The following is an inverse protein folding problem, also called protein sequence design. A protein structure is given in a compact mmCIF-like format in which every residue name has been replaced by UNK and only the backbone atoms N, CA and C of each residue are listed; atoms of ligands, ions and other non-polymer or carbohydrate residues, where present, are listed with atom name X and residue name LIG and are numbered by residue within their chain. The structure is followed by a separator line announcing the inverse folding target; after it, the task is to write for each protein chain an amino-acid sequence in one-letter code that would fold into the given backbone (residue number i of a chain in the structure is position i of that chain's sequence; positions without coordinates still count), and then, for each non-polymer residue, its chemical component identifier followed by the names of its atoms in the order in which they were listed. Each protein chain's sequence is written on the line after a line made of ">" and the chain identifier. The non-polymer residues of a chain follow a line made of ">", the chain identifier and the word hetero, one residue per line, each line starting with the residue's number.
data_IF_399571952992
#
_entry.id   IF_399571952992
#
_cell.length_a   1.000
_cell.length_b   1.000
_cell.length_c   1.000
_cell.angle_alpha   90.00
_cell.angle_beta   90.00
_cell.angle_gamma   90.00
#
_symmetry.space_group_name_H-M   'P 1'
#
loop_
_entity.id
_entity.type
_entity.pdbx_description
1 polymer ?
#
# COMPACT_ATOMS: atom_id res chain seq x y z
N UNK A 1 -41.85 10.14 -2.34
CA UNK A 1 -42.05 8.62 -3.40
C UNK A 1 -41.81 9.00 -4.69
N UNK A 2 -40.16 8.66 -4.69
CA UNK A 2 -40.33 8.47 -6.03
C UNK A 2 -40.27 7.38 -7.16
N UNK A 3 -40.49 7.46 -8.28
CA UNK A 3 -41.04 6.72 -9.24
C UNK A 3 -39.75 5.11 -9.13
N UNK A 4 -40.71 4.34 -9.43
CA UNK A 4 -40.03 3.09 -9.63
C UNK A 4 -38.82 3.19 -10.87
N UNK A 5 -37.93 2.59 -10.94
CA UNK A 5 -36.92 3.04 -12.00
C UNK A 5 -37.53 1.30 -12.98
N UNK A 6 -37.98 2.15 -13.91
CA UNK A 6 -38.68 1.05 -15.06
C UNK A 6 -37.32 0.52 -15.83
N UNK A 7 -37.27 -0.70 -15.97
CA UNK A 7 -36.24 -1.10 -16.82
C UNK A 7 -37.27 -1.36 -18.27
N UNK A 8 -36.05 0.05 -19.62
CA UNK A 8 -36.85 -0.24 -20.46
C UNK A 8 -35.58 -0.89 -21.69
N UNK A 9 -35.95 -1.75 -22.15
CA UNK A 9 -34.85 -2.38 -23.02
C UNK A 9 -34.44 -2.17 -24.19
N UNK A 10 -35.12 -0.76 -24.87
CA UNK A 10 -34.57 0.15 -25.68
C UNK A 10 -33.27 1.12 -25.40
N UNK A 11 -33.42 1.28 -24.14
CA UNK A 11 -32.26 2.34 -23.75
C UNK A 11 -30.96 1.27 -23.42
N UNK A 12 -30.77 0.18 -23.75
CA UNK A 12 -29.68 -0.71 -23.61
C UNK A 12 -29.00 -1.66 -24.80
N UNK A 13 -30.04 -1.49 -25.72
CA UNK A 13 -29.44 -2.21 -27.27
C UNK A 13 -29.53 -4.16 -27.01
N UNK A 14 -29.31 -4.46 -28.04
CA UNK A 14 -29.38 -5.84 -27.73
C UNK A 14 -27.90 -6.32 -27.42
N UNK A 15 -26.73 -5.50 -26.66
CA UNK A 15 -25.50 -5.83 -25.93
C UNK A 15 -25.68 -4.96 -25.04
N UNK A 16 -25.93 -5.12 -23.79
CA UNK A 16 -25.68 -3.73 -22.57
C UNK A 16 -24.11 -3.18 -22.87
N UNK A 17 -24.07 -1.68 -23.11
CA UNK A 17 -22.52 -1.23 -22.88
C UNK A 17 -22.27 -1.31 -21.03
N UNK A 18 -21.30 -1.49 -20.53
CA UNK A 18 -20.72 -1.51 -19.81
C UNK A 18 -20.99 -0.09 -18.52
N UNK A 19 -21.20 0.94 -19.43
CA UNK A 19 -21.30 2.11 -18.73
C UNK A 19 -22.88 2.63 -18.61
N UNK A 20 -23.28 2.07 -19.52
CA UNK A 20 -24.91 2.61 -19.28
C UNK A 20 -25.66 1.11 -17.96
N UNK A 21 -24.90 -0.01 -18.46
CA UNK A 21 -25.50 -0.83 -17.32
C UNK A 21 -25.02 -0.07 -15.63
N UNK A 22 -24.11 -0.05 -15.18
CA UNK A 22 -23.16 0.77 -14.42
C UNK A 22 -24.19 2.31 -13.74
N UNK A 23 -24.38 2.84 -14.50
CA UNK A 23 -25.31 4.30 -14.49
C UNK A 23 -26.57 3.73 -13.92
N UNK A 24 -27.18 2.51 -14.81
CA UNK A 24 -28.52 2.42 -14.32
C UNK A 24 -28.32 1.61 -12.78
N UNK A 25 -28.06 0.63 -12.48
CA UNK A 25 -27.16 0.34 -11.17
C UNK A 25 -27.21 1.21 -10.14
N UNK A 26 -26.40 2.31 -10.59
CA UNK A 26 -26.10 3.64 -9.34
C UNK A 26 -27.03 4.09 -9.07
N UNK A 27 -28.27 4.18 -10.16
CA UNK A 27 -29.02 4.95 -10.11
C UNK A 27 -30.57 4.31 -9.19
N UNK A 28 -30.40 2.85 -9.53
CA UNK A 28 -31.68 2.04 -8.80
C UNK A 28 -30.85 1.98 -7.32
N UNK A 29 -29.81 1.84 -7.05
CA UNK A 29 -29.26 1.53 -5.69
C UNK A 29 -29.45 3.17 -4.40
N UNK A 30 -29.31 4.60 -5.59
CA UNK A 30 -29.33 5.09 -4.70
C UNK A 30 -30.42 5.56 -4.61
N UNK A 31 -31.53 4.98 -5.35
CA UNK A 31 -32.89 5.22 -4.70
C UNK A 31 -33.63 4.43 -3.74
N UNK A 32 -32.75 3.41 -3.51
CA UNK A 32 -33.01 2.13 -2.13
C UNK A 32 -31.80 2.14 -1.36
N UNK A 33 -30.97 3.39 -1.21
CA UNK A 33 -30.23 4.06 -0.08
C UNK A 33 -30.96 4.46 0.87
N UNK A 34 -31.84 3.37 1.72
CA UNK A 34 -32.24 3.94 2.71
C UNK A 34 -31.48 4.54 3.94
N UNK A 35 -29.92 4.92 3.96
CA UNK A 35 -29.12 5.19 5.40
C UNK A 35 -29.37 6.99 4.78
N UNK A 36 -29.38 7.32 6.28
CA UNK A 36 -29.97 8.73 6.48
C UNK A 36 -28.08 9.55 5.89
N UNK A 37 -28.16 10.63 5.98
CA UNK A 37 -26.81 11.43 5.78
C UNK A 37 -26.12 11.56 6.92
N UNK A 38 -27.19 11.44 8.06
CA UNK A 38 -26.53 11.49 9.68
C UNK A 38 -25.53 10.16 9.55
N UNK A 39 -25.74 9.49 9.65
CA UNK A 39 -25.78 7.91 9.68
C UNK A 39 -24.39 7.88 8.99
N UNK A 40 -24.23 8.26 7.87
CA UNK A 40 -23.05 8.26 7.08
C UNK A 40 -21.88 9.15 7.37
N UNK A 41 -22.31 10.09 7.99
CA UNK A 41 -21.01 11.00 9.20
C UNK A 41 -20.54 10.60 9.98
N UNK A 42 -21.23 9.96 11.06
CA UNK A 42 -20.81 9.15 11.87
C UNK A 42 -20.48 8.16 12.09
N UNK A 43 -20.33 7.28 11.02
CA UNK A 43 -19.35 6.34 10.33
C UNK A 43 -18.04 6.60 10.12
N UNK A 44 -17.86 7.96 9.00
CA UNK A 44 -16.75 8.71 8.54
C UNK A 44 -15.83 9.18 9.82
N UNK A 45 -16.88 9.78 11.27
CA UNK A 45 -16.18 10.43 11.83
C UNK A 45 -15.59 9.77 12.91
N UNK A 46 -16.20 8.27 12.51
CA UNK A 46 -15.39 7.64 14.09
C UNK A 46 -14.16 7.05 13.27
N UNK A 47 -14.53 6.67 12.08
CA UNK A 47 -13.12 6.29 11.25
C UNK A 47 -12.27 7.12 11.56
N UNK A 48 -12.12 8.61 10.94
CA UNK A 48 -10.97 9.61 11.24
C UNK A 48 -10.53 10.18 12.36
N UNK A 49 -11.53 9.93 13.68
CA UNK A 49 -10.99 10.18 14.55
C UNK A 49 -10.26 9.20 15.26
N UNK A 50 -10.24 7.65 15.01
CA UNK A 50 -9.85 6.66 16.06
C UNK A 50 -8.90 6.43 14.71
N UNK A 51 -8.37 7.25 13.73
CA UNK A 51 -7.11 7.28 12.88
C UNK A 51 -6.34 8.03 13.68
N UNK A 52 -6.66 9.60 14.19
CA UNK A 52 -6.19 10.39 14.17
C UNK A 52 -5.69 9.97 15.93
N UNK A 53 -6.49 9.47 16.82
CA UNK A 53 -5.96 9.12 18.13
C UNK A 53 -5.06 8.30 17.99
N UNK A 54 -4.79 7.12 17.38
CA UNK A 54 -3.75 5.77 16.92
C UNK A 54 -2.58 6.76 16.06
N UNK A 55 -2.77 7.21 15.21
CA UNK A 55 -1.96 8.69 14.89
C UNK A 55 -0.89 9.60 15.54
N UNK A 56 -1.79 10.26 16.75
CA UNK A 56 -1.29 10.79 17.88
C UNK A 56 -0.20 9.65 18.89
N UNK A 57 -1.24 8.95 19.13
CA UNK A 57 -0.24 8.09 20.00
C UNK A 57 0.61 7.04 19.38
N UNK A 58 0.91 6.64 18.58
CA UNK A 58 2.01 5.98 17.62
C UNK A 58 3.20 7.63 17.16
N UNK A 59 2.93 8.16 17.08
CA UNK A 59 3.77 10.04 16.84
C UNK A 59 4.20 9.95 18.17
N UNK A 60 3.50 10.46 19.52
CA UNK A 60 4.21 10.19 20.38
C UNK A 60 5.47 9.27 20.49
N UNK A 61 5.38 7.93 20.39
CA UNK A 61 6.03 6.83 20.42
C UNK A 61 7.56 6.77 19.64
N UNK A 62 7.32 7.31 18.41
CA UNK A 62 8.22 7.63 17.69
C UNK A 62 9.12 8.84 18.01
N UNK A 63 8.19 10.28 18.04
CA UNK A 63 9.07 11.03 18.57
C UNK A 63 10.20 10.72 19.67
N UNK A 64 9.66 10.15 20.75
CA UNK A 64 10.51 9.62 22.11
C UNK A 64 11.42 8.72 21.84
N UNK A 65 11.33 7.55 20.92
CA UNK A 65 12.40 6.84 20.12
C UNK A 65 13.33 7.46 19.65
N UNK A 66 12.98 8.57 18.73
CA UNK A 66 14.16 9.64 17.47
C UNK A 66 15.05 10.69 18.37
N UNK A 67 14.18 10.91 19.92
CA UNK A 67 15.02 11.90 20.69
C UNK A 67 15.73 11.09 21.23
N UNK A 68 15.86 10.17 21.52
CA UNK A 68 17.04 9.16 21.90
C UNK A 68 18.25 8.52 21.10
N UNK A 69 17.34 8.55 19.93
CA UNK A 69 18.35 7.84 18.69
C UNK A 69 18.96 9.54 18.04
N UNK A 70 18.71 10.66 17.96
CA UNK A 70 19.33 11.67 17.65
C UNK A 70 20.71 12.17 18.25
N UNK A 71 20.76 11.13 19.90
CA UNK A 71 22.48 11.79 20.93
C UNK A 71 22.95 10.89 20.22
N UNK A 72 23.10 9.86 19.22
CA UNK A 72 23.93 8.82 19.40
C UNK A 72 24.89 9.17 17.52
N UNK A 73 26.30 9.76 18.35
CA UNK A 73 27.22 9.72 17.27
C UNK A 73 28.17 8.60 17.42
N UNK A 74 28.04 7.50 17.61
CA UNK A 74 28.93 6.40 16.83
C UNK A 74 28.66 5.57 16.08
N UNK A 75 30.11 5.46 15.59
CA UNK A 75 30.00 4.56 14.75
C UNK A 75 28.95 3.24 14.28
N UNK A 76 28.62 2.74 15.22
CA UNK A 76 27.61 2.00 15.33
C UNK A 76 26.01 1.98 14.75
N UNK A 77 25.91 3.78 14.53
CA UNK A 77 24.59 4.36 14.45
C UNK A 77 24.51 4.55 13.03
N UNK A 78 25.74 4.89 12.20
CA UNK A 78 26.08 5.44 11.08
C UNK A 78 25.75 4.33 10.02
N UNK A 79 25.83 2.43 10.64
CA UNK A 79 25.54 1.40 10.09
C UNK A 79 24.54 0.75 10.37
N UNK A 80 23.96 1.30 11.38
CA UNK A 80 22.28 1.00 11.43
C UNK A 80 21.56 1.71 10.31
N UNK A 81 21.65 2.93 10.10
CA UNK A 81 20.99 3.61 8.86
C UNK A 81 21.06 2.97 7.40
N UNK A 82 22.29 2.11 7.32
CA UNK A 82 22.89 1.08 6.13
C UNK A 82 22.00 0.50 5.95
N UNK A 83 21.78 -0.38 6.75
CA UNK A 83 21.12 -1.46 6.80
C UNK A 83 19.60 -1.21 7.10
N UNK A 84 19.08 -0.42 7.25
CA UNK A 84 17.19 -0.09 7.47
C UNK A 84 16.35 -0.54 5.85
N UNK A 85 16.88 0.10 4.78
CA UNK A 85 16.59 0.10 3.84
C UNK A 85 16.40 -1.54 3.05
N UNK A 86 17.19 -2.34 3.47
CA UNK A 86 17.41 -3.70 2.98
C UNK A 86 16.22 -4.19 3.55
N UNK A 87 15.91 -3.89 5.47
CA UNK A 87 14.86 -4.62 6.08
C UNK A 87 13.27 -4.13 5.77
N UNK A 88 13.33 -2.77 5.68
CA UNK A 88 11.87 -2.12 5.67
C UNK A 88 11.05 -2.07 4.30
N UNK A 89 12.59 -1.93 2.98
CA UNK A 89 11.20 -2.14 1.65
C UNK A 89 10.88 -3.70 1.71
N UNK A 90 11.88 -4.88 1.73
CA UNK A 90 11.55 -6.46 1.40
C UNK A 90 9.96 -6.44 2.59
N UNK A 91 9.64 -5.89 3.43
CA UNK A 91 8.72 -6.09 4.81
C UNK A 91 7.82 -5.31 4.03
N UNK A 92 7.61 -4.58 3.84
CA UNK A 92 6.64 -3.34 2.98
C UNK A 92 6.04 -4.04 1.99
N UNK A 93 7.16 -4.53 0.76
CA UNK A 93 6.77 -5.33 -0.30
C UNK A 93 6.31 -6.42 0.11
N UNK A 94 6.24 -7.41 0.93
CA UNK A 94 5.96 -8.71 1.06
C UNK A 94 4.78 -8.66 1.91
N UNK A 95 4.66 -7.51 3.26
CA UNK A 95 3.24 -7.55 3.41
C UNK A 95 1.98 -7.33 2.47
N UNK A 96 2.52 -6.34 1.71
CA UNK A 96 1.52 -5.68 0.52
C UNK A 96 0.95 -6.62 0.01
N UNK A 97 2.09 -7.81 -0.87
CA UNK A 97 1.46 -8.89 -1.48
C UNK A 97 0.70 -9.96 -0.80
N UNK A 98 1.24 -10.52 0.61
CA UNK A 98 0.30 -11.04 1.34
C UNK A 98 -1.21 -10.36 1.50
N UNK A 99 -1.35 -9.20 1.72
CA UNK A 99 -2.49 -8.37 1.98
C UNK A 99 -3.31 -8.30 0.40
N UNK A 100 -2.60 -8.59 -0.13
CA UNK A 100 -3.67 -7.84 -1.46
C UNK A 100 -3.85 -9.24 -2.20
N UNK A 101 -3.09 -10.79 -1.86
CA UNK A 101 -3.27 -11.56 -2.00
C UNK A 101 -4.36 -12.36 -1.19
N UNK A 102 -4.16 -12.59 0.00
CA UNK A 102 -5.27 -12.84 1.39
C UNK A 102 -6.73 -11.98 0.51
N UNK A 103 -6.96 -11.16 0.12
CA UNK A 103 -8.10 -10.26 -0.51
C UNK A 103 -8.49 -10.55 -1.49
N UNK A 104 -7.38 -10.66 -2.71
CA UNK A 104 -7.78 -10.45 -3.85
C UNK A 104 -7.71 -9.24 -4.26
N UNK A 105 -6.58 -8.27 -5.04
CA UNK A 105 -6.33 -6.77 -4.92
C UNK A 105 -8.14 -6.31 -6.82
N UNK A 106 -8.15 -7.42 -7.06
CA UNK A 106 -9.97 -7.49 -7.91
C UNK A 106 -10.82 -8.16 -7.41
N UNK A 107 -11.71 -7.58 -6.43
CA UNK A 107 -12.94 -8.80 -6.12
C UNK A 107 -14.21 -7.73 -6.63
N UNK A 108 -14.92 -8.64 -7.09
CA UNK A 108 -16.26 -8.16 -7.36
C UNK A 108 -17.40 -8.68 -6.15
N UNK A 109 -18.16 -8.24 -6.32
CA UNK A 109 -19.51 -9.07 -5.04
C UNK A 109 -20.24 -9.83 -5.07
N UNK A 110 -20.26 -10.86 -4.70
CA UNK A 110 -21.31 -12.36 -5.44
C UNK A 110 -22.54 -11.99 -6.13
N UNK A 111 -23.01 -10.69 -5.88
CA UNK A 111 -24.31 -10.89 -6.72
C UNK A 111 -24.30 -10.23 -7.87
N UNK A 112 -22.81 -9.34 -8.21
CA UNK A 112 -22.21 -8.77 -9.19
C UNK A 112 -21.59 -9.87 -10.35
N UNK A 113 -20.66 -11.23 -9.31
CA UNK A 113 -20.12 -12.26 -10.05
C UNK A 113 -21.41 -13.27 -10.62
N UNK A 114 -22.58 -13.57 -9.95
CA UNK A 114 -23.81 -14.41 -10.80
C UNK A 114 -24.47 -13.92 -11.70
N UNK A 115 -24.83 -12.73 -11.41
CA UNK A 115 -25.72 -12.16 -12.27
C UNK A 115 -24.88 -11.55 -13.85
N UNK A 116 -24.28 -10.70 -13.35
CA UNK A 116 -23.38 -9.87 -14.20
C UNK A 116 -21.69 -10.44 -15.22
N UNK A 117 -21.05 -10.79 -14.69
CA UNK A 117 -20.34 -11.96 -15.26
C UNK A 117 -20.68 -13.09 -16.41
N UNK A 118 -22.12 -13.56 -16.41
CA UNK A 118 -22.52 -14.55 -16.79
C UNK A 118 -23.21 -13.95 -18.14
N UNK A 119 -23.49 -12.77 -17.82
CA UNK A 119 -23.80 -12.09 -19.42
C UNK A 119 -23.03 -11.74 -20.89
N UNK A 120 -23.19 -11.79 -21.84
CA UNK A 120 -21.97 -11.64 -22.70
C UNK A 120 -20.95 -9.74 -22.77
N UNK A 121 -21.95 -8.92 -21.46
CA UNK A 121 -21.00 -7.90 -21.51
C UNK A 121 -19.75 -7.98 -21.28
N UNK A 122 -18.77 -7.01 -21.86
CA UNK A 122 -17.22 -6.96 -21.93
C UNK A 122 -16.92 -6.87 -20.23
N UNK A 123 -16.32 -8.24 -19.91
CA UNK A 123 -15.64 -8.14 -18.40
C UNK A 123 -14.46 -7.25 -17.82
N UNK A 124 -13.46 -6.60 -18.98
CA UNK A 124 -12.21 -5.89 -18.63
C UNK A 124 -12.93 -4.62 -18.58
N UNK A 125 -14.39 -4.53 -19.10
CA UNK A 125 -14.63 -2.59 -18.99
C UNK A 125 -15.28 -2.68 -17.94
N UNK A 126 -15.76 -3.52 -17.34
CA UNK A 126 -16.71 -4.00 -16.01
C UNK A 126 -16.01 -3.68 -14.87
N UNK A 127 -14.30 -5.08 -14.86
CA UNK A 127 -13.40 -5.02 -13.77
C UNK A 127 -12.63 -3.58 -13.59
N UNK A 128 -12.30 -2.69 -15.02
CA UNK A 128 -11.44 -1.17 -14.76
C UNK A 128 -11.81 -0.67 -13.52
N UNK A 129 -12.49 -0.01 -13.14
CA UNK A 129 -13.00 0.91 -12.34
C UNK A 129 -12.74 0.25 -11.08
N UNK A 130 -12.54 -0.92 -10.81
CA UNK A 130 -12.12 -1.59 -9.40
C UNK A 130 -11.22 -1.65 -9.03
N UNK A 131 -10.61 -2.27 -10.35
CA UNK A 131 -8.68 -2.39 -10.41
C UNK A 131 -8.34 -0.93 -10.21
N UNK A 132 -8.70 0.18 -10.83
CA UNK A 132 -7.96 1.62 -10.52
C UNK A 132 -8.47 1.96 -8.93
N UNK A 133 -9.58 1.85 -8.69
CA UNK A 133 -9.71 1.85 -6.87
C UNK A 133 -8.66 1.30 -6.38
N UNK A 134 -8.26 -0.07 -6.50
CA UNK A 134 -7.36 -0.85 -5.96
C UNK A 134 -6.05 -0.22 -6.09
N UNK A 135 -5.66 0.51 -7.32
CA UNK A 135 -4.51 1.08 -7.48
C UNK A 135 -4.18 1.94 -6.58
N UNK A 136 -5.43 3.21 -6.02
CA UNK A 136 -4.75 4.28 -5.99
C UNK A 136 -4.98 4.38 -4.48
N UNK A 137 -5.90 2.98 -3.91
CA UNK A 137 -6.01 2.94 -2.62
C UNK A 137 -4.95 2.33 -2.04
N UNK A 138 -4.32 1.69 -2.89
CA UNK A 138 -2.40 1.10 -2.64
C UNK A 138 -1.28 2.23 -2.73
N UNK A 139 -2.00 3.23 -3.54
CA UNK A 139 -0.98 4.18 -3.71
C UNK A 139 -0.81 5.42 -2.33
N UNK A 140 -2.29 5.76 -2.32
CA UNK A 140 -2.47 6.64 -1.05
C UNK A 140 -2.09 5.88 0.21
N UNK A 141 -2.47 4.58 0.69
CA UNK A 141 -2.23 3.84 1.85
C UNK A 141 -0.66 3.54 2.22
N UNK A 142 -0.15 3.04 0.74
CA UNK A 142 0.85 2.34 0.46
C UNK A 142 2.17 4.32 1.05
N UNK A 143 1.36 5.16 0.37
CA UNK A 143 2.30 6.30 0.40
C UNK A 143 2.15 6.87 1.89
N UNK A 144 1.29 7.02 2.75
CA UNK A 144 1.19 7.17 3.68
C UNK A 144 2.05 5.97 4.88
N UNK A 145 2.07 5.19 4.78
CA UNK A 145 2.52 4.06 5.49
C UNK A 145 4.37 4.01 5.24
N UNK A 146 4.76 4.51 3.94
CA UNK A 146 6.17 4.90 3.49
C UNK A 146 6.13 6.07 3.95
N UNK A 147 5.82 7.33 4.17
CA UNK A 147 6.22 8.53 4.22
C UNK A 147 6.24 8.04 5.99
N UNK A 148 5.73 7.88 6.63
CA UNK A 148 5.59 7.75 8.37
C UNK A 148 6.45 6.77 8.64
N UNK A 149 6.48 5.58 7.87
CA UNK A 149 8.13 4.64 7.79
C UNK A 149 9.47 5.34 8.09
N UNK A 150 9.29 6.33 6.76
CA UNK A 150 10.69 7.11 6.94
C UNK A 150 10.86 8.21 7.39
N UNK A 151 9.95 8.68 7.75
CA UNK A 151 9.82 9.82 8.69
C UNK A 151 10.57 9.27 10.06
N UNK A 152 10.45 7.95 10.33
CA UNK A 152 10.39 7.47 11.64
C UNK A 152 11.45 7.09 12.02
N UNK A 153 11.92 6.32 11.09
CA UNK A 153 13.43 5.35 10.89
C UNK A 153 14.48 6.64 10.05
N UNK A 154 13.80 7.75 9.24
CA UNK A 154 14.95 8.50 8.99
C UNK A 154 15.63 7.78 7.08
N UNK A 155 15.29 8.61 6.67
CA UNK A 155 15.39 8.45 5.24
C UNK A 155 16.93 8.07 5.04
N UNK A 156 17.24 6.66 4.10
CA UNK A 156 18.62 6.09 3.55
C UNK A 156 19.02 6.82 2.21
N UNK A 157 17.99 7.51 1.65
CA UNK A 157 18.75 8.57 0.59
C UNK A 157 19.08 10.18 1.02
N UNK A 158 19.11 10.75 0.06
CA UNK A 158 19.25 12.26 0.31
C UNK A 158 18.16 12.52 1.15
N UNK A 159 16.84 12.48 0.41
CA UNK A 159 15.47 12.88 1.06
C UNK A 159 14.59 11.80 1.27
N UNK A 160 13.39 12.88 2.72
CA UNK A 160 12.44 11.47 2.84
C UNK A 160 11.41 11.51 1.29
N UNK A 161 11.61 12.84 0.63
CA UNK A 161 10.90 12.52 -0.49
C UNK A 161 10.81 11.26 -1.08
N UNK A 162 12.55 10.70 -1.96
CA UNK A 162 12.98 10.09 -2.49
C UNK A 162 12.67 8.73 -1.84
N UNK A 163 12.61 8.14 -0.77
CA UNK A 163 12.59 7.21 -0.21
C UNK A 163 11.30 6.89 -0.66
N UNK A 164 10.33 7.88 0.07
CA UNK A 164 9.17 7.74 -0.04
C UNK A 164 8.47 7.42 -1.32
N UNK A 165 8.76 7.95 -2.63
CA UNK A 165 8.09 7.75 -3.77
C UNK A 165 8.92 5.91 -4.29
N UNK A 166 9.62 5.72 -4.41
CA UNK A 166 10.51 4.75 -4.36
C UNK A 166 9.66 3.75 -3.98
N UNK A 167 9.47 3.59 -2.32
CA UNK A 167 8.86 2.34 -1.56
C UNK A 167 7.76 2.83 -2.02
N UNK A 168 6.58 3.49 -2.09
CA UNK A 168 5.35 3.79 -2.89
C UNK A 168 5.30 3.13 -4.14
N UNK A 169 5.90 3.29 -5.11
CA UNK A 169 6.23 2.76 -6.48
C UNK A 169 6.39 1.16 -6.41
N UNK A 170 7.26 0.83 -5.43
CA UNK A 170 7.23 -0.61 -5.44
C UNK A 170 6.17 -1.63 -5.12
N UNK A 171 5.40 -0.56 -4.05
CA UNK A 171 4.04 -1.29 -3.31
C UNK A 171 3.68 -1.12 -4.40
N UNK A 172 3.07 0.18 -5.45
CA UNK A 172 1.88 -0.18 -6.10
C UNK A 172 2.68 -1.44 -7.43
N UNK A 173 3.62 -1.54 -7.59
CA UNK A 173 4.19 -2.53 -8.62
C UNK A 173 3.89 -3.76 -8.42
N UNK A 174 4.17 -4.02 -6.91
CA UNK A 174 3.34 -5.39 -6.02
C UNK A 174 2.10 -5.78 -5.89
N UNK A 175 1.39 -4.48 -6.05
CA UNK A 175 -0.36 -4.47 -6.17
C UNK A 175 -0.50 -5.08 -8.05
N UNK A 176 0.36 -4.55 -9.10
CA UNK A 176 0.06 -4.83 -10.05
C UNK A 176 0.69 -6.81 -10.45
N UNK A 177 1.45 -6.78 -9.57
CA UNK A 177 1.96 -7.97 -9.85
C UNK A 177 1.33 -9.71 -9.01
N UNK A 178 0.34 -8.73 -8.30
CA UNK A 178 -0.64 -9.54 -7.69
C UNK A 178 -1.74 -9.54 -8.39
N UNK A 179 -1.91 -9.24 -9.50
CA UNK A 179 -3.40 -8.71 -10.00
C UNK A 179 -3.00 -10.01 -11.55
N UNK A 180 -1.40 -10.15 -11.79
CA UNK A 180 -1.30 -10.93 -12.56
C UNK A 180 -1.04 -12.34 -12.29
N UNK A 181 -0.85 -12.35 -10.63
CA UNK A 181 -0.98 -13.47 -9.95
C UNK A 181 -2.24 -14.63 -9.97
N UNK A 182 -3.09 -13.23 -10.04
CA UNK A 182 -4.63 -13.89 -9.90
C UNK A 182 -5.45 -14.41 -11.25
N UNK A 183 -4.15 -14.37 -12.26
CA UNK A 183 -4.79 -14.81 -12.97
C UNK A 183 -4.88 -16.34 -13.33
N UNK A 184 -3.64 -16.80 -12.90
CA UNK A 184 -3.68 -18.83 -12.87
C UNK A 184 -3.00 -18.99 -11.26
N UNK A 185 -4.38 -20.24 -10.52
CA UNK A 185 -3.97 -20.49 -9.62
C UNK A 185 -2.56 -20.62 -8.95
N UNK A 186 -1.59 -21.28 -9.97
CA UNK A 186 -0.29 -21.69 -9.82
C UNK A 186 0.84 -20.39 -9.62
N UNK A 187 0.33 -19.11 -10.50
CA UNK A 187 0.94 -17.64 -10.19
C UNK A 187 1.00 -17.65 -8.83
N UNK A 188 -0.34 -17.47 -8.64
CA UNK A 188 -0.67 -17.27 -6.96
C UNK A 188 0.14 -17.39 -5.92
N UNK A 189 0.04 -19.38 -6.19
CA UNK A 189 1.31 -19.67 -4.84
C UNK A 189 2.69 -19.52 -5.22
N UNK A 190 2.95 -19.14 -6.60
CA UNK A 190 4.89 -18.82 -6.44
C UNK A 190 5.06 -17.32 -6.03
N UNK A 191 3.75 -16.64 -5.97
CA UNK A 191 4.05 -15.30 -5.55
C UNK A 191 3.61 -15.15 -4.21
N UNK A 192 3.38 -15.79 -3.78
CA UNK A 192 2.75 -15.92 -1.94
C UNK A 192 4.90 -16.56 -1.51
N UNK A 193 4.98 -17.45 -2.11
CA UNK A 193 6.80 -17.54 -2.07
C UNK A 193 7.92 -16.66 -2.15
N UNK A 194 7.64 -15.85 -3.05
CA UNK A 194 8.28 -14.95 -3.42
C UNK A 194 7.98 -14.11 -1.94
N UNK A 195 6.72 -13.93 -1.88
CA UNK A 195 6.79 -13.03 -0.49
C UNK A 195 7.37 -13.63 0.69
N UNK A 196 7.48 -15.13 0.74
CA UNK A 196 7.88 -15.27 2.10
C UNK A 196 9.07 -15.52 1.77
N UNK A 197 10.00 -15.47 0.87
CA UNK A 197 11.50 -14.78 0.46
C UNK A 197 11.81 -13.78 0.60
N UNK A 198 11.03 -13.16 0.52
CA UNK A 198 11.27 -10.99 0.99
C UNK A 198 11.30 -11.08 2.24
N UNK A 199 10.35 -11.56 3.17
CA UNK A 199 10.33 -11.89 4.40
C UNK A 199 11.72 -12.69 5.55
N UNK A 200 12.07 -13.42 4.72
CA UNK A 200 13.02 -13.99 5.13
C UNK A 200 14.39 -13.10 4.88
N UNK A 201 14.58 -12.35 3.62
CA UNK A 201 15.33 -11.59 3.30
C UNK A 201 15.20 -10.15 4.64
N UNK A 202 14.10 -9.95 4.88
CA UNK A 202 14.35 -8.79 5.64
C UNK A 202 14.52 -9.14 7.11
N UNK A 203 14.15 -10.54 7.43
CA UNK A 203 14.88 -11.02 8.87
C UNK A 203 16.65 -11.25 9.01
N UNK A 204 17.03 -11.60 7.86
CA UNK A 204 18.56 -11.85 8.28
C UNK A 204 19.20 -10.72 8.42
N UNK A 205 19.10 -9.21 8.00
CA UNK A 205 19.91 -8.19 8.50
C UNK A 205 19.60 -8.07 10.08
N UNK A 206 18.19 -8.12 9.96
CA UNK A 206 17.94 -7.90 11.30
C UNK A 206 18.54 -8.98 12.45
N UNK A 207 18.44 -9.80 12.31
CA UNK A 207 19.08 -11.08 13.11
C UNK A 207 20.86 -10.43 13.02
N UNK A 208 21.23 -10.50 12.21
CA UNK A 208 23.31 -10.08 11.72
C UNK A 208 22.97 -8.96 12.70
N UNK A 209 22.39 -7.54 13.24
CA UNK A 209 22.18 -6.79 14.05
C UNK A 209 22.12 -6.69 15.31
N UNK A 210 21.49 -7.97 15.22
CA UNK A 210 21.31 -8.61 16.81
C UNK A 210 21.78 -9.25 17.43
N UNK A 211 22.50 -10.40 16.77
CA UNK A 211 23.87 -11.20 16.85
C UNK A 211 24.82 -9.97 17.18
N UNK A 212 25.06 -9.26 16.30
CA UNK A 212 26.87 -8.13 16.54
C UNK A 212 26.71 -7.65 17.87
N UNK A 213 25.45 -6.85 18.24
CA UNK A 213 24.86 -6.29 20.07
C UNK A 213 25.44 -7.53 20.79
N UNK A 214 25.75 -8.45 20.41
CA UNK A 214 25.29 -9.52 21.62
C UNK A 214 27.08 -9.84 21.67
N UNK A 215 28.23 -9.16 20.89
CA UNK A 215 29.48 -9.36 20.81
C UNK A 215 30.19 -8.41 21.81
N UNK A 216 30.70 -8.42 22.99
CA UNK A 216 31.21 -7.91 23.96
C UNK A 216 32.30 -7.19 23.33
N UNK A 217 32.25 -5.71 22.94
CA UNK A 217 33.32 -4.96 22.44
C UNK A 217 34.26 -4.69 23.71
N UNK A 218 35.31 -5.05 22.80
CA UNK A 218 36.72 -5.09 23.67
C UNK A 218 36.84 -3.40 22.89
N UNK A 219 36.78 -2.22 24.25
CA UNK A 219 36.73 -1.19 24.41
C UNK A 219 38.32 -0.37 23.43
N UNK A 220 38.42 -0.40 22.27
CA UNK A 220 39.49 0.29 21.64
C UNK A 220 39.33 1.73 21.57
N UNK A 221 39.10 2.34 22.24
CA UNK A 221 39.18 3.87 22.46
C UNK A 221 39.81 4.75 21.40
N UNK A 222 39.06 4.64 20.43
CA UNK A 222 40.88 5.67 19.74
C UNK A 222 39.87 7.16 19.77
N UNK A 223 40.50 8.28 20.46
CA UNK A 223 39.98 9.33 20.68
C UNK A 223 40.12 10.10 19.60
N UNK A 224 39.30 10.75 18.46
CA UNK A 224 38.93 11.05 17.41
C UNK A 224 39.15 12.53 18.02
N UNK A 225 40.11 13.39 17.61
CA UNK A 225 40.47 14.70 18.11
C UNK A 225 39.87 15.65 16.93
N UNK A 226 38.47 15.93 16.56
CA UNK A 226 37.88 17.14 16.12
C UNK A 226 38.71 18.55 16.56
N UNK A 227 39.66 18.63 15.28
CA UNK A 227 40.52 19.95 15.00
C UNK A 227 39.36 20.83 14.68
N UNK A 228 38.43 21.74 15.68
CA UNK A 228 37.74 23.08 15.09
C UNK A 228 38.83 23.70 14.66
N UNK A 229 38.95 24.15 13.15
CA UNK A 229 39.87 25.72 13.00
C UNK A 229 38.87 26.91 13.64
N UNK A 230 39.43 27.40 14.55
CA UNK A 230 38.45 28.63 15.11
C UNK A 230 39.04 29.64 13.49
N UNK A 231 38.27 30.29 13.49
CA UNK A 231 38.25 31.15 12.09
C UNK A 231 37.76 32.47 12.81
N UNK A 232 38.82 33.55 13.41
CA UNK A 232 38.95 34.78 13.99
C UNK A 232 37.40 35.37 13.45
N UNK A 233 37.02 36.04 14.40
CA UNK A 233 35.67 36.91 14.62
C UNK A 233 35.46 38.31 13.58
N UNK A 234 36.71 38.25 12.69
CA UNK A 234 37.30 39.50 12.53
C UNK A 234 37.04 40.05 10.70
N UNK A 235 36.31 39.09 9.92
CA UNK A 235 36.41 39.50 8.83
C UNK A 235 34.12 39.29 7.79
N UNK A 236 33.93 40.57 8.55
CA UNK A 236 32.62 41.20 8.35
C UNK A 236 32.77 41.40 6.31
N UNK A 237 33.19 40.75 5.60
CA UNK A 237 33.05 40.33 4.60
C UNK A 237 31.19 40.48 3.89
N UNK A 238 30.59 41.63 4.34
CA UNK A 238 29.21 41.76 3.75
C UNK A 238 29.27 42.20 2.11
N UNK A 239 28.51 40.51 1.80
CA UNK A 239 28.46 41.11 -0.06
C UNK A 239 27.42 41.45 -0.30
N UNK A 240 27.27 42.90 -1.26
CA UNK A 240 26.28 44.03 -1.51
C UNK A 240 25.18 42.61 -1.76
N UNK A 241 24.12 44.11 -2.14
CA UNK A 241 22.47 44.10 -2.82
C UNK A 241 21.83 42.56 -2.84
N UNK A 242 20.36 43.12 -2.63
CA UNK A 242 19.38 42.18 -3.04
C UNK A 242 19.63 41.37 -4.42
N UNK A 243 20.01 40.52 -4.37
CA UNK A 243 20.02 39.55 -5.57
C UNK A 243 18.55 38.88 -4.77
N UNK A 244 17.51 39.02 -5.25
CA UNK A 244 16.35 38.12 -5.80
C UNK A 244 17.09 36.65 -6.00
N UNK A 245 17.28 35.58 -4.95
CA UNK A 245 16.84 34.60 -4.92
C UNK A 245 15.76 34.12 -5.77
N UNK A 246 16.01 34.06 -7.16
CA UNK A 246 15.37 33.12 -8.20
C UNK A 246 15.53 31.87 -7.44
N UNK A 247 14.73 31.18 -7.48
CA UNK A 247 14.70 29.63 -7.06
C UNK A 247 15.73 28.96 -7.79
N UNK A 248 17.27 28.65 -7.29
CA UNK A 248 17.65 28.00 -7.83
C UNK A 248 17.81 26.88 -7.47
N UNK A 249 17.04 25.82 -8.46
CA UNK A 249 16.27 24.61 -8.64
C UNK A 249 17.88 23.75 -8.76
N UNK A 250 17.58 23.48 -6.88
CA UNK A 250 19.02 22.78 -6.43
C UNK A 250 19.04 21.46 -7.25
N UNK A 251 20.12 20.58 -7.37
CA UNK A 251 20.64 19.80 -8.28
C UNK A 251 19.80 18.12 -7.50
N UNK A 252 19.29 18.30 -6.01
CA UNK A 252 19.03 17.38 -5.46
C UNK A 252 17.15 17.39 -5.66
N UNK A 253 16.62 18.54 -6.04
CA UNK A 253 15.35 18.95 -6.52
C UNK A 253 15.48 18.51 -7.86
N UNK A 254 15.88 18.42 -8.64
CA UNK A 254 15.93 17.82 -9.96
C UNK A 254 15.98 16.37 -10.00
N UNK A 255 16.95 15.28 -9.26
CA UNK A 255 17.34 14.41 -9.17
C UNK A 255 15.71 13.85 -8.25
N UNK A 256 14.96 14.43 -7.36
CA UNK A 256 13.50 13.86 -6.85
C UNK A 256 12.79 14.09 -7.70
N UNK A 257 12.82 14.67 -9.04
CA UNK A 257 11.86 15.15 -9.87
C UNK A 257 12.02 14.05 -11.15
N UNK A 258 13.24 14.26 -11.42
CA UNK A 258 13.46 12.81 -11.87
C UNK A 258 13.25 10.95 -11.63
N UNK A 259 13.39 11.12 -10.26
CA UNK A 259 13.11 9.74 -9.88
C UNK A 259 11.70 9.56 -9.67
N UNK A 260 10.61 10.87 -9.58
CA UNK A 260 9.42 10.51 -9.22
C UNK A 260 8.65 10.42 -10.30
N UNK A 261 9.26 11.42 -11.63
CA UNK A 261 9.27 11.10 -12.71
C UNK A 261 9.37 9.19 -13.47
N UNK A 262 10.24 9.09 -13.43
CA UNK A 262 10.69 7.80 -13.64
C UNK A 262 9.95 6.19 -12.88
N UNK A 263 9.41 6.63 -11.91
CA UNK A 263 8.71 5.77 -10.80
C UNK A 263 7.37 5.92 -10.93
N UNK A 264 6.67 6.99 -11.52
CA UNK A 264 5.34 7.52 -11.98
C UNK A 264 5.03 6.59 -13.41
N UNK A 265 6.41 6.77 -14.27
CA UNK A 265 6.33 6.25 -15.72
C UNK A 265 6.29 4.72 -15.63
N UNK A 266 7.22 4.07 -14.54
CA UNK A 266 7.13 2.49 -14.50
C UNK A 266 5.76 2.17 -14.05
N UNK A 267 5.11 2.95 -13.01
CA UNK A 267 3.97 2.22 -12.29
C UNK A 267 2.69 2.68 -13.16
N UNK A 268 2.60 3.58 -13.87
CA UNK A 268 1.71 3.92 -15.03
C UNK A 268 1.58 2.42 -16.48
N UNK A 269 2.63 2.39 -16.48
CA UNK A 269 3.06 1.01 -17.32
C UNK A 269 2.73 0.37 -17.44
N UNK A 270 3.14 -0.10 -15.68
CA UNK A 270 2.78 -1.57 -15.21
C UNK A 270 0.85 -1.46 -14.67
N UNK A 271 0.28 -0.51 -14.25
CA UNK A 271 -0.91 -0.93 -14.23
C UNK A 271 -1.48 -0.16 -15.52
N UNK A 272 -1.14 0.02 -16.33
CA UNK A 272 -1.84 0.16 -18.32
C UNK A 272 -1.85 -1.12 -18.57
N UNK A 273 -0.55 -2.18 -18.65
CA UNK A 273 -0.57 -3.61 -19.11
C UNK A 273 -1.36 -4.05 -18.38
N UNK A 274 -0.90 -4.22 -17.08
CA UNK A 274 -2.56 -4.91 -16.42
C UNK A 274 -3.57 -4.92 -16.57
N UNK A 275 -4.17 -3.68 -16.50
CA UNK A 275 -4.78 -3.49 -17.00
C UNK A 275 -6.06 -4.17 -18.20
N UNK A 276 -4.94 -3.86 -19.38
CA UNK A 276 -5.61 -4.93 -21.14
C UNK A 276 -5.33 -6.69 -20.01
N UNK A 277 -4.80 -7.08 -18.97
CA UNK A 277 -4.78 -8.75 -18.82
C UNK A 277 -5.97 -8.72 -17.84
N UNK A 278 -7.14 -7.76 -17.57
CA UNK A 278 -7.94 -7.66 -16.82
C UNK A 278 -9.17 -8.87 -17.29
N UNK A 279 -9.31 -9.10 -18.79
CA UNK A 279 -10.10 -10.15 -19.41
C UNK A 279 -9.45 -11.42 -19.04
N UNK A 280 -8.51 -12.08 -18.74
CA UNK A 280 -8.10 -13.34 -18.48
C UNK A 280 -8.29 -13.72 -16.84
N UNK A 281 -8.87 -12.66 -15.88
CA UNK A 281 -9.11 -12.91 -14.78
C UNK A 281 -10.14 -14.07 -14.92
N UNK A 282 -10.25 -15.08 -13.64
CA UNK A 282 -11.31 -16.52 -13.69
C UNK A 282 -12.26 -15.36 -12.95
N UNK A 283 -13.40 -16.34 -13.29
CA UNK A 283 -14.90 -15.13 -12.28
C UNK A 283 -14.77 -15.95 -10.88
N UNK A 284 -14.41 -17.25 -10.66
CA UNK A 284 -14.25 -17.81 -9.34
C UNK A 284 -13.20 -17.07 -8.58
N UNK A 285 -11.91 -16.71 -8.64
CA UNK A 285 -10.68 -15.66 -8.20
C UNK A 285 -11.52 -14.41 -7.94
N UNK A 286 -12.44 -13.71 -9.16
CA UNK A 286 -12.81 -12.94 -8.67
C UNK A 286 -14.42 -12.13 -7.64
N UNK A 287 -15.07 -13.49 -7.16
CA UNK A 287 -16.11 -13.60 -6.80
C UNK A 287 -15.56 -14.43 -5.03
N UNK A 288 -14.84 -14.88 -4.99
CA UNK A 288 -14.20 -15.00 -4.10
C UNK A 288 -13.55 -14.12 -3.10
N UNK A 289 -12.93 -13.03 -3.86
CA UNK A 289 -12.38 -12.00 -2.95
C UNK A 289 -13.71 -11.04 -2.18
N UNK A 290 -14.55 -11.01 -3.13
CA UNK A 290 -15.84 -10.01 -2.56
C UNK A 290 -16.67 -10.46 -1.25
N UNK A 291 -16.55 -11.55 -0.95
CA UNK A 291 -17.32 -12.79 0.11
C UNK A 291 -16.02 -12.44 1.05
N UNK A 292 -15.04 -12.46 1.05
CA UNK A 292 -14.20 -12.19 2.03
C UNK A 292 -14.18 -10.47 2.45
N UNK A 293 -14.37 -9.84 1.29
CA UNK A 293 -14.06 -8.19 2.13
C UNK A 293 -15.19 -7.92 2.60
N UNK A 294 -16.54 -8.33 2.27
CA UNK A 294 -18.04 -8.15 2.72
C UNK A 294 -17.81 -8.89 4.16
N UNK A 295 -17.38 -9.69 4.36
CA UNK A 295 -16.88 -10.47 5.99
C UNK A 295 -16.09 -9.73 6.83
N UNK A 296 -14.76 -9.50 5.97
CA UNK A 296 -13.67 -8.42 6.88
C UNK A 296 -14.10 -7.03 7.26
N UNK A 297 -15.05 -6.93 6.43
CA UNK A 297 -16.22 -5.07 6.14
C UNK A 297 -16.72 -5.17 7.49
N UNK A 298 -17.48 -6.67 7.95
CA UNK A 298 -18.32 -6.70 8.96
C UNK A 298 -17.49 -6.72 9.94
N UNK A 299 -16.55 -7.46 10.14
CA UNK A 299 -15.71 -7.67 11.32
C UNK A 299 -14.70 -6.61 12.13
N UNK A 300 -14.15 -5.33 10.81
CA UNK A 300 -13.72 -4.59 11.11
C UNK A 300 -14.61 -3.83 11.42
N UNK A 301 -16.17 -3.80 11.38
CA UNK A 301 -17.26 -2.72 11.45
C UNK A 301 -17.45 -2.67 13.09
N UNK A 302 -17.24 -3.88 13.58
CA UNK A 302 -17.51 -4.37 15.04
C UNK A 302 -16.27 -4.58 15.99
N UNK A 303 -15.41 -4.56 15.03
CA UNK A 303 -13.62 -4.03 15.83
C UNK A 303 -13.20 -5.22 17.21
N UNK A 304 -13.85 -6.54 15.88
CA UNK A 304 -13.70 -7.93 16.40
C UNK A 304 -12.64 -8.48 15.78
N UNK A 305 -11.06 -8.72 16.48
CA UNK A 305 -9.85 -9.76 15.71
C UNK A 305 -10.53 -10.76 15.76
N UNK A 306 -10.76 -11.67 16.42
CA UNK A 306 -11.34 -12.97 16.58
C UNK A 306 -12.18 -13.13 15.44
N UNK A 307 -13.44 -12.55 14.61
CA UNK A 307 -13.86 -12.50 14.04
C UNK A 307 -13.46 -12.77 12.56
N UNK A 308 -12.34 -11.72 12.75
CA UNK A 308 -11.32 -11.27 11.68
C UNK A 308 -10.28 -12.51 10.76
N UNK A 309 -9.86 -13.01 11.69
CA UNK A 309 -8.64 -14.67 12.04
C UNK A 309 -10.36 -15.67 11.76
N UNK A 310 -11.16 -15.82 12.09
CA UNK A 310 -12.09 -16.87 11.66
C UNK A 310 -12.36 -17.03 10.27
N UNK A 311 -12.59 -15.44 9.42
CA UNK A 311 -12.80 -15.47 8.04
C UNK A 311 -11.60 -15.73 7.31
N UNK A 312 -10.43 -15.20 7.91
CA UNK A 312 -9.43 -15.86 7.04
C UNK A 312 -9.03 -17.41 7.18
N UNK A 313 -9.49 -17.43 8.23
CA UNK A 313 -9.04 -19.40 8.72
C UNK A 313 -10.11 -20.24 7.84
N UNK A 314 -11.19 -19.75 7.36
CA UNK A 314 -12.19 -20.14 6.91
C UNK A 314 -12.02 -20.31 5.15
N UNK A 315 -11.55 -18.93 4.90
CA UNK A 315 -10.70 -19.64 3.21
C UNK A 315 -9.78 -20.25 3.21
N UNK A 316 -8.64 -20.65 4.11
CA UNK A 316 -7.53 -21.15 3.58
C UNK A 316 -7.71 -22.45 3.76
N UNK A 317 -9.31 -23.40 4.99
CA UNK A 317 -9.63 -23.97 4.85
C UNK A 317 -10.51 -24.22 3.60
N UNK A 318 -11.52 -23.85 2.64
CA UNK A 318 -11.67 -23.76 1.57
C UNK A 318 -10.70 -24.01 0.18
N UNK A 319 -10.12 -23.08 0.20
CA UNK A 319 -8.97 -23.19 -0.89
C UNK A 319 -8.02 -24.61 -0.91
N UNK A 320 -7.90 -25.35 0.57
CA UNK A 320 -7.51 -27.17 0.23
C UNK A 320 -8.01 -27.91 0.20
N UNK A 321 -9.64 -27.57 -0.27
CA UNK A 321 -10.16 -28.53 -0.63
C UNK A 321 -10.71 -29.44 0.45
N UNK A 322 -11.77 -30.78 -0.32
CA UNK A 322 -11.42 -31.89 0.60
C UNK A 322 -10.85 -32.96 -0.03
N UNK A 323 -9.71 -33.67 0.84
CA UNK A 323 -8.59 -34.32 1.06
C UNK A 323 -9.04 -35.41 0.09
N UNK A 324 -9.00 -36.04 -0.70
CA UNK A 324 -9.06 -37.41 -1.44
C UNK A 324 -9.18 -38.17 -0.57
N UNK A 325 -10.53 -38.69 -0.34
CA UNK A 325 -10.76 -39.87 0.48
C UNK A 325 -10.00 -40.83 -0.58
N UNK A 326 -9.11 -41.56 -0.11
CA UNK A 326 -8.18 -42.65 -0.19
C UNK A 326 -9.19 -44.17 -0.43
N UNK A 327 -10.31 -44.36 -1.26
CA UNK A 327 -10.75 -45.61 -1.34
C UNK A 327 -10.26 -46.27 -2.54
#
# INVERSE_FOLDING_TARGET
>A
MSEPVTFNPADFGAIPTPRALRKWMRETRRKHADRSFGQLFEDVYLVIFTLAMLGATGGNVVKHLNADIATCDSLHCMRLWQVIPYILIPLLVATTLRLLLSIGPVSASQATGFWLLGTPVNRSATLRPTYWKAMVGTALIGGVVSTVAWAVLGPPFTSLAESSIVTTALMVCAACVTVWAQQVERRAWWTLRVADLLLVVAVVPAVWLAVQRFRPSVNFQTANVFIGLDVPEGSRFAPPLYAEQAPAVTSDDLRVLLIGVAALVVVLVLAVLTARTLGRLSRTSVIAGGELLAGLAGAASSLDPSMLADVVSGRHWRLRGRAKSRR
#
